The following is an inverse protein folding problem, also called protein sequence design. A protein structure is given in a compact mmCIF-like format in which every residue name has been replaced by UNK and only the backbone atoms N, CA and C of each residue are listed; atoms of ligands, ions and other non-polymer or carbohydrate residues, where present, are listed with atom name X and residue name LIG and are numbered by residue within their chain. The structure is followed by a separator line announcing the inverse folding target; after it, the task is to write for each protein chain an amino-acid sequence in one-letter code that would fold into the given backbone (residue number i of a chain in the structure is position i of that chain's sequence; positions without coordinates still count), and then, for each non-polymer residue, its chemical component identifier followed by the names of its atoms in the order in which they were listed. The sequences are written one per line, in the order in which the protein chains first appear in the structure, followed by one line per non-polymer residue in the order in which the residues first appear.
data_IF_138122690870
#
_entry.id   IF_138122690870
#
_cell.length_a   1.000
_cell.length_b   1.000
_cell.length_c   1.000
_cell.angle_alpha   90.00
_cell.angle_beta   90.00
_cell.angle_gamma   90.00
#
_symmetry.space_group_name_H-M   'P 1'
#
loop_
_entity.id
_entity.type
_entity.pdbx_description
1 polymer ?
#
# COMPACT_ATOMS: atom_id res chain seq x y z
N UNK A 1 1.65 -18.38 4.06
CA UNK A 1 3.17 -18.29 4.40
C UNK A 1 3.87 -19.54 3.97
N UNK A 2 3.54 -20.28 4.37
CA UNK A 2 4.42 -21.72 4.07
C UNK A 2 4.33 -22.84 2.42
N UNK A 3 3.62 -22.51 2.06
CA UNK A 3 3.28 -22.79 0.44
C UNK A 3 4.78 -21.86 -0.17
N UNK A 4 5.05 -20.39 -0.03
CA UNK A 4 5.56 -19.50 -0.86
C UNK A 4 7.14 -20.17 -0.53
N UNK A 5 7.41 -19.77 1.14
CA UNK A 5 8.45 -20.00 1.74
C UNK A 5 10.02 -21.03 1.40
N UNK A 6 9.04 -22.09 0.72
CA UNK A 6 9.84 -23.32 0.25
C UNK A 6 9.64 -23.04 -1.47
N UNK A 7 9.04 -21.82 -1.93
CA UNK A 7 9.70 -21.19 -3.41
C UNK A 7 10.89 -20.21 -3.19
N UNK A 8 11.67 -19.79 -4.52
CA UNK A 8 12.76 -18.99 -4.66
C UNK A 8 12.16 -17.40 -4.94
N UNK A 9 11.02 -17.48 -4.30
CA UNK A 9 10.33 -16.27 -5.07
C UNK A 9 10.10 -15.27 -3.82
N UNK A 10 10.05 -14.01 -4.60
CA UNK A 10 10.15 -12.63 -3.50
C UNK A 10 8.42 -12.36 -3.17
N UNK A 11 8.13 -12.01 -1.63
CA UNK A 11 7.00 -11.95 -1.36
C UNK A 11 6.32 -10.12 -1.14
N UNK A 12 5.28 -10.06 -2.15
CA UNK A 12 5.03 -8.88 -1.93
C UNK A 12 3.74 -9.26 -1.43
N UNK A 13 2.79 -8.26 -0.26
CA UNK A 13 1.66 -8.33 0.22
C UNK A 13 0.78 -7.04 -0.28
N UNK A 14 -0.50 -7.18 -0.60
CA UNK A 14 -0.95 -5.79 -0.60
C UNK A 14 -1.93 -5.63 0.49
N UNK A 15 -2.07 -4.43 1.00
CA UNK A 15 -2.67 -3.92 2.18
C UNK A 15 -3.97 -3.54 1.99
N UNK A 16 -5.14 -3.61 2.58
CA UNK A 16 -6.22 -3.10 2.62
C UNK A 16 -6.49 -1.36 2.02
N UNK A 17 -6.43 -0.47 1.21
CA UNK A 17 -6.88 0.72 1.08
C UNK A 17 -8.02 1.68 1.93
N UNK A 18 -9.26 0.52 1.56
CA UNK A 18 -10.62 1.22 1.84
C UNK A 18 -11.08 1.08 3.35
N UNK A 19 -10.13 0.15 4.83
CA UNK A 19 -10.64 -0.21 5.58
C UNK A 19 -10.84 1.13 6.52
N UNK A 20 -12.05 1.52 6.98
CA UNK A 20 -12.94 2.57 7.98
C UNK A 20 -13.08 3.78 6.56
N UNK A 21 -13.17 3.59 5.53
CA UNK A 21 -13.35 4.71 4.50
C UNK A 21 -14.61 4.46 4.00
N UNK A 22 -15.73 5.13 3.50
CA UNK A 22 -16.85 4.95 2.82
C UNK A 22 -17.13 5.51 1.27
N UNK A 23 -17.84 4.71 0.49
CA UNK A 23 -17.75 4.47 -0.78
C UNK A 23 -19.35 5.55 -1.16
N UNK A 24 -18.51 6.56 -1.72
CA UNK A 24 -20.20 7.34 -2.57
C UNK A 24 -20.77 6.80 -3.35
N UNK A 25 -21.76 7.28 -3.71
CA UNK A 25 -23.02 7.04 -4.59
C UNK A 25 -22.39 6.81 -5.84
N UNK A 26 -21.26 7.93 -5.96
CA UNK A 26 -20.71 7.46 -7.45
C UNK A 26 -19.01 6.93 -7.83
N UNK A 27 -19.26 6.14 -6.97
CA UNK A 27 -17.83 5.22 -6.58
C UNK A 27 -16.36 5.60 -5.96
N UNK A 28 -16.40 7.19 -5.75
CA UNK A 28 -15.71 7.79 -4.79
C UNK A 28 -15.69 6.98 -3.45
N UNK A 29 -14.26 7.16 -2.63
CA UNK A 29 -14.01 6.31 -1.82
C UNK A 29 -13.62 7.76 -0.87
N UNK A 30 -13.66 8.13 0.14
CA UNK A 30 -13.52 9.02 0.95
C UNK A 30 -13.42 8.90 2.51
N UNK A 31 -12.85 9.96 3.41
CA UNK A 31 -13.42 9.76 4.58
C UNK A 31 -11.25 9.15 5.23
N UNK A 32 -11.42 8.95 6.58
CA UNK A 32 -9.83 8.83 6.91
C UNK A 32 -9.61 7.23 6.86
N UNK A 33 -8.66 7.27 6.49
CA UNK A 33 -7.93 5.60 6.81
C UNK A 33 -7.55 5.16 7.83
N UNK A 34 -8.66 3.89 8.06
CA UNK A 34 -8.07 3.19 9.15
C UNK A 34 -6.84 2.14 9.27
N UNK A 35 -5.47 2.42 9.38
CA UNK A 35 -4.70 1.48 8.85
C UNK A 35 -4.20 0.35 10.16
N UNK A 36 -5.19 0.58 11.27
CA UNK A 36 -4.78 -0.53 12.73
C UNK A 36 -4.58 -2.02 11.63
N UNK A 37 -5.28 -2.63 10.96
CA UNK A 37 -5.31 -4.33 10.95
C UNK A 37 -4.28 -3.87 10.02
N UNK A 38 -3.62 -3.30 8.95
CA UNK A 38 -2.85 -3.55 7.94
C UNK A 38 -1.18 -3.30 9.14
N UNK A 39 -1.51 -2.30 10.10
CA UNK A 39 -0.31 -1.97 10.81
C UNK A 39 -0.14 -3.28 11.73
N UNK A 40 -1.21 -4.19 12.18
CA UNK A 40 -1.19 -5.32 13.15
C UNK A 40 -0.92 -6.29 12.32
N UNK A 41 -0.88 -6.46 10.70
CA UNK A 41 -0.43 -7.19 9.91
C UNK A 41 0.88 -7.24 9.88
N UNK A 42 1.81 -6.08 9.30
CA UNK A 42 2.75 -5.72 9.34
C UNK A 42 3.21 -6.33 10.92
N UNK A 43 3.15 -6.24 11.62
CA UNK A 43 3.76 -6.51 13.11
C UNK A 43 3.81 -8.06 13.17
N UNK A 44 3.02 -8.82 12.90
CA UNK A 44 2.63 -9.95 13.29
C UNK A 44 3.79 -10.59 11.70
N UNK A 45 3.64 -10.17 10.60
CA UNK A 45 4.95 -10.90 9.93
C UNK A 45 6.56 -10.79 10.03
N UNK A 46 6.68 -9.60 11.32
CA UNK A 46 7.85 -9.20 11.54
C UNK A 46 8.28 -10.39 13.16
N UNK A 47 7.52 -10.21 13.85
CA UNK A 47 7.10 -11.36 15.05
C UNK A 47 7.08 -12.94 14.29
N UNK A 48 7.30 -13.06 13.52
CA UNK A 48 7.43 -14.69 12.74
C UNK A 48 8.59 -14.67 12.22
N UNK A 49 9.24 -13.55 11.90
CA UNK A 49 10.72 -13.38 10.95
C UNK A 49 10.49 -14.00 9.74
N UNK A 50 9.38 -13.40 9.41
CA UNK A 50 8.73 -14.13 7.51
C UNK A 50 10.02 -12.82 7.09
N UNK A 51 10.29 -13.03 5.95
CA UNK A 51 10.94 -11.80 5.01
C UNK A 51 9.94 -11.69 3.81
N UNK A 52 9.72 -10.51 3.77
CA UNK A 52 8.59 -9.62 2.99
C UNK A 52 9.53 -9.26 1.77
N UNK A 53 9.32 -9.10 0.42
CA UNK A 53 10.24 -8.49 -0.45
C UNK A 53 9.61 -6.50 -0.25
N UNK A 54 8.08 -6.46 -0.07
CA UNK A 54 7.34 -5.51 -0.08
C UNK A 54 5.92 -5.13 0.27
N UNK A 55 5.68 -4.15 0.32
CA UNK A 55 4.19 -3.98 0.83
C UNK A 55 3.64 -2.95 -0.53
N UNK A 56 2.14 -3.65 -1.17
CA UNK A 56 1.04 -2.37 -1.50
C UNK A 56 0.15 -2.08 -0.45
N UNK A 57 -0.43 -1.25 -1.09
CA UNK A 57 -1.67 -0.70 -0.28
C UNK A 57 -2.90 -0.38 -1.63
N UNK A 58 -3.71 -1.28 -1.20
CA UNK A 58 -5.19 -1.70 -2.24
C UNK A 58 -4.55 -1.93 -3.81
N UNK A 59 -6.11 -1.67 -5.00
CA UNK A 59 -5.34 -2.95 -5.82
C UNK A 59 -6.68 -1.61 -6.68
N UNK A 60 -5.89 -1.95 -7.99
CA UNK A 60 -7.18 -0.63 -8.91
C UNK A 60 -8.06 0.66 -8.52
N UNK A 61 -7.11 1.59 -7.82
CA UNK A 61 -7.54 2.43 -7.37
C UNK A 61 -7.02 3.92 -8.01
N UNK A 62 -6.67 3.87 -9.10
CA UNK A 62 -6.40 4.92 -9.76
C UNK A 62 -6.75 5.64 -10.80
N UNK A 63 -7.93 4.47 -10.64
CA UNK A 63 -8.78 5.11 -12.05
C UNK A 63 -10.38 4.43 -11.84
N UNK A 64 -11.13 5.09 -12.57
CA UNK A 64 -12.78 4.60 -12.43
C UNK A 64 -12.80 3.22 -13.35
N UNK A 65 -11.93 2.62 -13.78
CA UNK A 65 -12.08 1.66 -14.64
C UNK A 65 -13.21 0.04 -13.45
N UNK A 66 -12.93 0.29 -12.20
CA UNK A 66 -13.51 -0.96 -11.43
C UNK A 66 -14.99 -0.27 -10.57
N UNK A 67 -14.98 0.61 -10.48
CA UNK A 67 -16.21 1.56 -10.23
C UNK A 67 -15.55 1.82 -8.71
N UNK A 68 -14.94 1.62 -8.17
CA UNK A 68 -14.35 2.43 -6.83
C UNK A 68 -12.77 2.61 -6.85
N UNK A 69 -12.60 4.55 -6.62
CA UNK A 69 -11.52 4.95 -6.50
C UNK A 69 -11.16 5.84 -5.16
N UNK A 70 -10.03 6.29 -5.58
CA UNK A 70 -9.33 7.07 -4.47
C UNK A 70 -8.61 8.34 -5.18
N UNK A 71 -9.15 9.38 -4.64
CA UNK A 71 -8.20 10.48 -5.12
C UNK A 71 -6.72 10.57 -4.78
N UNK A 72 -6.00 11.14 -5.56
CA UNK A 72 -4.53 10.59 -5.21
C UNK A 72 -3.79 11.35 -4.63
N UNK A 73 -4.02 12.48 -3.82
CA UNK A 73 -4.12 13.68 -3.05
C UNK A 73 -4.25 12.39 -1.45
N UNK A 74 -5.52 11.73 -1.42
CA UNK A 74 -5.71 10.84 -0.05
C UNK A 74 -5.32 9.62 -0.20
N UNK A 75 -4.98 9.39 -1.26
CA UNK A 75 -3.92 7.61 -1.83
C UNK A 75 -2.36 8.41 -1.49
N UNK A 76 -1.97 8.92 -1.73
CA UNK A 76 -0.91 9.85 -1.59
C UNK A 76 -0.32 9.68 -0.32
N UNK A 77 -1.05 10.25 0.57
CA UNK A 77 -1.12 10.44 1.87
C UNK A 77 -1.44 9.46 3.02
N UNK A 78 -1.97 8.42 2.29
CA UNK A 78 -1.81 6.44 3.06
C UNK A 78 -1.02 5.83 2.69
N UNK A 79 -0.04 6.48 1.76
CA UNK A 79 0.92 5.69 1.38
C UNK A 79 2.35 6.26 1.97
N UNK A 80 2.50 7.28 2.43
CA UNK A 80 3.05 8.12 3.12
C UNK A 80 3.08 7.51 4.67
N UNK A 81 2.02 7.19 4.92
CA UNK A 81 1.49 6.79 6.35
C UNK A 81 1.99 5.03 6.22
N UNK A 82 2.16 4.64 5.25
CA UNK A 82 2.91 3.01 5.23
C UNK A 82 4.04 3.17 5.09
N UNK A 83 4.80 3.76 4.09
CA UNK A 83 6.10 4.03 4.10
C UNK A 83 6.81 4.26 5.47
N UNK A 84 5.65 5.45 6.66
CA UNK A 84 6.50 5.68 7.70
C UNK A 84 6.41 4.38 8.54
N UNK A 85 5.54 3.79 8.50
CA UNK A 85 4.93 2.43 9.53
C UNK A 85 5.91 1.35 9.03
N UNK A 86 6.31 0.69 7.74
CA UNK A 86 7.82 -0.10 7.16
C UNK A 86 8.93 0.60 8.12
N UNK A 87 9.51 1.91 7.85
CA UNK A 87 10.53 2.68 8.64
C UNK A 87 10.65 2.22 9.87
N UNK A 88 9.49 2.66 10.61
CA UNK A 88 9.38 2.23 11.78
C UNK A 88 9.56 1.03 12.91
N UNK A 89 8.72 0.33 12.23
CA UNK A 89 8.12 -0.92 12.24
C UNK A 89 9.64 -2.68 11.91
N UNK A 90 9.88 -1.95 10.89
CA UNK A 90 11.77 -2.51 10.33
C UNK A 90 12.65 -2.08 11.04
N UNK A 91 12.80 -1.09 11.75
CA UNK A 91 14.43 -0.86 11.96
C UNK A 91 15.11 -1.00 12.58
N UNK A 92 14.55 -2.25 12.68
CA UNK A 92 15.80 -3.34 13.60
C UNK A 92 15.91 -4.20 12.95
N UNK A 93 15.61 -4.29 11.74
CA UNK A 93 15.09 -5.98 11.00
C UNK A 93 16.28 -4.98 9.82
N UNK A 94 17.25 -6.87 9.63
CA UNK A 94 18.47 -6.78 8.57
C UNK A 94 17.86 -6.06 6.96
N UNK A 95 16.84 -6.77 6.72
CA UNK A 95 15.78 -6.53 5.62
C UNK A 95 14.61 -5.63 5.74
N UNK A 96 14.86 -4.63 4.92
CA UNK A 96 13.42 -3.81 4.90
C UNK A 96 12.53 -3.74 3.35
N UNK A 97 11.60 -3.99 4.12
CA UNK A 97 11.04 -4.06 2.90
C UNK A 97 10.56 -2.95 2.02
N UNK A 98 10.37 -2.76 0.83
CA UNK A 98 9.89 -1.77 -0.05
C UNK A 98 8.94 -1.30 -0.12
N UNK A 99 8.00 -0.16 -0.41
CA UNK A 99 6.85 0.05 -0.80
C UNK A 99 6.12 0.83 -2.51
N UNK A 100 5.27 -0.29 -2.56
CA UNK A 100 4.69 -0.16 -4.10
C UNK A 100 3.71 0.65 -3.83
N UNK A 101 3.23 0.87 -5.02
CA UNK A 101 2.13 1.91 -5.46
C UNK A 101 1.40 2.43 -6.63
N UNK A 102 0.63 2.49 -7.44
CA UNK A 102 -0.70 2.33 -6.64
C UNK A 102 -1.52 0.84 -7.23
N UNK A 103 -1.04 -0.34 -7.82
CA UNK A 103 -1.37 -0.96 -8.30
C UNK A 103 -2.52 -1.06 -8.91
N UNK A 104 -2.04 -1.19 -10.68
CA UNK A 104 -2.73 -1.42 -11.85
C UNK A 104 -3.52 0.00 -12.18
N UNK A 105 -4.22 -0.28 -13.33
CA UNK A 105 -4.24 1.07 -14.01
C UNK A 105 -3.82 2.21 -14.22
N UNK A 106 -3.49 2.94 -15.52
CA UNK A 106 -2.72 3.87 -15.05
C UNK A 106 -3.75 4.76 -16.02
N UNK A 107 -3.66 6.17 -14.78
CA UNK A 107 -4.11 7.50 -15.61
C UNK A 107 -2.80 8.09 -15.54
N UNK A 108 -2.68 9.30 -16.35
CA UNK A 108 -1.31 10.14 -16.19
C UNK A 108 -1.19 10.97 -15.79
N UNK A 109 -2.94 11.98 -15.39
CA UNK A 109 -3.01 12.76 -14.48
C UNK A 109 -2.97 12.48 -13.21
N UNK A 110 -3.49 11.36 -12.35
CA UNK A 110 -3.80 10.41 -11.30
C UNK A 110 -2.46 10.01 -10.60
N UNK A 111 -1.48 9.70 -12.21
CA UNK A 111 -0.10 9.22 -11.54
C UNK A 111 1.04 10.13 -11.11
N UNK A 112 0.86 11.30 -12.01
CA UNK A 112 1.73 12.64 -12.19
C UNK A 112 1.06 13.20 -10.77
N UNK A 113 0.07 13.47 -10.62
CA UNK A 113 -0.63 14.28 -8.73
C UNK A 113 0.13 13.12 -7.99
N UNK A 114 -0.72 11.75 -8.07
CA UNK A 114 0.08 10.92 -6.81
C UNK A 114 1.71 11.23 -6.55
N UNK A 115 2.65 11.02 -7.82
CA UNK A 115 3.87 11.08 -7.71
C UNK A 115 4.77 12.80 -6.70
N UNK A 116 3.89 13.11 -7.60
CA UNK A 116 4.39 14.92 -6.78
C UNK A 116 3.88 15.01 -5.07
N UNK A 117 2.69 14.08 -4.80
CA UNK A 117 2.40 14.41 -3.59
C UNK A 117 3.08 13.14 -2.39
N UNK A 118 3.42 12.23 -3.38
CA UNK A 118 4.50 11.04 -2.48
C UNK A 118 5.76 11.43 -1.38
N UNK A 119 6.11 12.29 -2.17
CA UNK A 119 7.34 13.19 -1.73
C UNK A 119 8.53 12.17 -1.63
N UNK A 120 8.92 10.76 -2.76
CA UNK A 120 9.76 9.91 -2.45
C UNK A 120 9.71 8.84 -1.01
N UNK A 121 7.76 8.75 -0.94
CA UNK A 121 7.53 7.48 0.17
C UNK A 121 7.50 6.21 -0.88
N UNK A 122 7.68 6.12 -2.23
CA UNK A 122 7.11 4.86 -2.96
C UNK A 122 8.50 4.35 -3.87
N UNK A 123 9.20 3.72 -3.20
CA UNK A 123 10.46 2.81 -3.71
C UNK A 123 9.63 2.34 -5.58
N UNK A 124 8.97 1.82 -5.79
CA UNK A 124 8.38 1.36 -6.95
C UNK A 124 7.29 1.19 -7.85
N UNK A 125 6.77 1.64 -8.85
CA UNK A 125 5.53 1.76 -9.63
C UNK A 125 4.78 0.45 -9.92
N UNK A 126 3.44 0.41 -9.51
CA UNK A 126 2.85 -0.48 -10.20
C UNK A 126 1.95 -0.61 -11.33
#
# INVERSE_FOLDING_TARGET
MNRCLHSWAEIIFGLNALNGKRIRSDGSIVGASDSSNGEAFIHYIVEKGYNIYGWELGNELSGGEVGTRVAPDQYASNTIVLHNKVLEIYKDVANKPIVLAPGRFFDVNWFTDFLHRTNNAVDFLT
#
